data_IF_432825675684
#
_entry.id   IF_432825675684
#
_cell.length_a   1.000
_cell.length_b   1.000
_cell.length_c   1.000
_cell.angle_alpha   90.00
_cell.angle_beta   90.00
_cell.angle_gamma   90.00
#
_symmetry.space_group_name_H-M   'P 1'
#
loop_
_entity.id
_entity.type
_entity.pdbx_description
1 polymer ?
#
# COMPACT_ATOMS: atom_id res chain seq x y z
N UNK A 1 -37.17 -16.28 27.13
CA UNK A 1 -36.85 -14.59 27.20
C UNK A 1 -35.36 -14.60 27.45
N UNK A 2 -34.86 -15.59 26.41
CA UNK A 2 -33.25 -15.57 26.15
C UNK A 2 -32.63 -15.79 25.14
N UNK A 3 -33.59 -15.45 23.88
CA UNK A 3 -32.80 -15.64 22.44
C UNK A 3 -33.14 -14.05 22.19
N UNK A 4 -33.51 -12.73 22.68
CA UNK A 4 -33.41 -11.56 22.10
C UNK A 4 -32.58 -10.88 22.40
N UNK A 5 -31.86 -11.17 23.20
CA UNK A 5 -31.03 -10.48 24.26
C UNK A 5 -29.70 -11.38 23.44
N UNK A 6 -29.42 -12.12 23.12
CA UNK A 6 -28.28 -12.97 22.18
C UNK A 6 -27.96 -12.56 21.35
N UNK A 7 -28.99 -12.64 20.39
CA UNK A 7 -29.72 -11.68 18.74
C UNK A 7 -28.96 -10.56 19.03
N UNK A 8 -29.30 -9.42 19.83
CA UNK A 8 -28.98 -7.69 20.19
C UNK A 8 -27.40 -7.70 20.32
N UNK A 9 -26.43 -8.65 21.12
CA UNK A 9 -25.31 -9.17 20.91
C UNK A 9 -24.41 -9.25 20.19
N UNK A 10 -25.20 -10.38 19.59
CA UNK A 10 -24.29 -10.42 18.11
C UNK A 10 -24.30 -9.50 16.79
N UNK A 11 -25.22 -8.92 16.57
CA UNK A 11 -25.55 -7.71 16.04
C UNK A 11 -24.59 -6.62 16.43
N UNK A 12 -24.45 -6.34 16.83
CA UNK A 12 -23.68 -5.16 17.79
C UNK A 12 -22.15 -5.51 17.51
N UNK A 13 -21.63 -6.83 17.90
CA UNK A 13 -20.51 -7.46 17.52
C UNK A 13 -19.94 -7.68 16.09
N UNK A 14 -20.94 -7.87 15.58
CA UNK A 14 -21.01 -7.82 13.73
C UNK A 14 -20.28 -6.52 13.14
N UNK A 15 -21.30 -5.52 13.66
CA UNK A 15 -20.88 -4.13 13.73
C UNK A 15 -19.64 -3.51 13.61
N UNK A 16 -19.39 -3.60 15.31
CA UNK A 16 -18.18 -3.15 15.88
C UNK A 16 -17.18 -3.36 15.09
N UNK A 17 -16.95 -4.62 14.69
CA UNK A 17 -15.71 -5.06 13.68
C UNK A 17 -14.85 -4.96 13.24
N UNK A 18 -15.95 -4.54 11.91
CA UNK A 18 -15.86 -4.07 10.60
C UNK A 18 -15.30 -2.24 11.10
N UNK A 19 -16.24 -1.37 11.89
CA UNK A 19 -16.09 -0.47 12.16
C UNK A 19 -14.69 0.02 12.55
N UNK A 20 -14.20 -0.77 13.53
CA UNK A 20 -12.84 -1.42 14.12
C UNK A 20 -11.44 -1.25 13.41
N UNK A 21 -11.75 -2.16 12.23
CA UNK A 21 -10.46 -2.25 11.02
C UNK A 21 -11.10 -0.54 10.38
N UNK A 22 -11.73 -0.36 10.10
CA UNK A 22 -11.88 0.66 9.15
C UNK A 22 -11.65 1.84 10.09
N UNK A 23 -11.33 2.12 11.12
CA UNK A 23 -11.05 3.29 12.03
C UNK A 23 -9.28 2.55 12.01
N UNK A 24 -8.99 1.58 12.49
CA UNK A 24 -7.76 1.14 12.07
C UNK A 24 -6.76 1.63 10.55
N UNK A 25 -7.49 1.23 9.84
CA UNK A 25 -7.54 1.48 8.40
C UNK A 25 -6.65 3.22 8.18
N UNK A 26 -8.24 3.90 8.36
CA UNK A 26 -8.03 5.42 8.47
C UNK A 26 -6.53 6.07 9.18
N UNK A 27 -6.10 5.23 10.34
CA UNK A 27 -5.19 5.52 10.79
C UNK A 27 -3.73 5.56 10.31
N UNK A 28 -4.10 4.38 9.78
CA UNK A 28 -2.62 3.60 9.14
C UNK A 28 -2.50 4.48 7.92
N UNK A 29 -3.51 5.03 7.26
CA UNK A 29 -2.86 5.84 6.13
C UNK A 29 -2.68 7.55 6.34
N UNK A 30 -3.06 7.76 7.13
CA UNK A 30 -2.80 8.99 7.91
C UNK A 30 -0.88 9.08 8.02
N UNK A 31 -0.73 8.06 8.64
CA UNK A 31 0.45 7.40 9.19
C UNK A 31 1.32 7.11 7.78
N UNK A 32 1.13 6.36 7.14
CA UNK A 32 1.89 6.46 5.72
C UNK A 32 1.96 7.91 5.15
N UNK A 33 1.03 8.68 4.96
CA UNK A 33 0.64 9.74 4.35
C UNK A 33 1.90 10.77 4.47
N UNK A 34 2.34 10.71 6.41
CA UNK A 34 3.23 11.44 7.15
C UNK A 34 4.55 10.84 6.90
N UNK A 35 4.51 9.64 7.25
CA UNK A 35 6.00 9.52 6.72
C UNK A 35 6.62 9.33 5.53
N UNK A 36 6.01 9.34 4.15
CA UNK A 36 6.01 9.06 2.84
C UNK A 36 6.65 10.69 2.68
N UNK A 37 5.97 12.01 3.12
CA UNK A 37 6.18 13.40 2.95
C UNK A 37 7.35 13.48 3.77
N UNK A 38 8.11 12.61 4.72
CA UNK A 38 9.07 12.49 5.84
C UNK A 38 10.17 12.53 4.63
N UNK A 39 10.05 12.17 3.90
CA UNK A 39 11.35 11.00 2.62
C UNK A 39 10.91 11.93 1.35
N UNK A 40 11.65 12.80 1.64
CA UNK A 40 12.69 13.61 0.40
C UNK A 40 13.74 13.62 0.37
N UNK A 41 13.97 13.49 -0.84
CA UNK A 41 13.44 12.86 -1.94
C UNK A 41 12.94 11.42 -1.21
N UNK A 42 11.93 11.35 -2.29
CA UNK A 42 11.53 9.78 -2.14
C UNK A 42 12.49 8.49 -2.42
N UNK A 43 12.73 7.56 -1.71
CA UNK A 43 13.32 6.11 -2.20
C UNK A 43 13.25 5.76 -4.04
N UNK A 44 13.76 5.55 -5.00
CA UNK A 44 13.86 4.92 -5.87
C UNK A 44 13.39 3.23 -5.61
N UNK A 45 12.50 3.22 -6.69
CA UNK A 45 11.93 1.84 -6.83
C UNK A 45 13.22 1.22 -7.59
N UNK A 46 14.03 0.31 -6.77
CA UNK A 46 14.71 -1.02 -7.20
C UNK A 46 16.10 -0.49 -8.02
N UNK A 47 16.41 1.05 -7.66
CA UNK A 47 17.40 1.44 -7.87
C UNK A 47 16.55 2.54 -9.27
N UNK A 48 15.68 2.50 -9.80
CA UNK A 48 15.47 2.78 -11.15
C UNK A 48 14.98 4.29 -10.38
N UNK A 49 16.03 5.36 -11.45
CA UNK A 49 16.06 6.86 -10.43
C UNK A 49 14.84 7.38 -10.74
N UNK A 50 14.38 6.87 -12.43
CA UNK A 50 13.18 7.73 -12.79
C UNK A 50 11.51 7.01 -12.02
N UNK A 51 11.52 6.63 -11.04
CA UNK A 51 10.41 5.48 -10.53
C UNK A 51 10.76 5.87 -9.01
N UNK A 52 9.84 6.85 -8.26
CA UNK A 52 10.08 6.91 -6.84
C UNK A 52 8.83 5.72 -6.00
N UNK A 53 9.42 4.91 -5.62
CA UNK A 53 8.43 3.93 -5.46
C UNK A 53 9.31 2.74 -4.06
N UNK A 54 8.72 2.26 -3.15
CA UNK A 54 9.19 0.98 -2.56
C UNK A 54 8.20 0.12 -2.83
N UNK A 55 8.41 -1.22 -3.20
CA UNK A 55 7.94 -2.54 -3.39
C UNK A 55 7.38 -3.23 -1.89
N UNK A 56 6.27 -3.25 -1.78
CA UNK A 56 5.80 -4.10 -0.30
C UNK A 56 5.48 -5.46 -0.90
N UNK A 57 6.53 -6.49 0.70
CA UNK A 57 6.45 -7.61 -0.14
C UNK A 57 5.99 -7.98 1.79
N UNK A 58 4.86 -7.81 1.74
CA UNK A 58 3.79 -8.55 2.91
C UNK A 58 5.07 -10.15 3.49
N UNK A 59 4.89 -10.28 4.70
CA UNK A 59 5.64 -11.34 5.39
C UNK A 59 5.11 -13.07 5.24
N UNK A 60 3.83 -12.67 4.99
CA UNK A 60 2.40 -13.80 4.37
C UNK A 60 2.24 -13.56 2.54
N UNK A 61 2.00 -14.64 2.45
CA UNK A 61 1.46 -15.15 0.73
C UNK A 61 0.18 -14.33 0.98
N UNK A 62 0.08 -12.75 -0.21
CA UNK A 62 -1.20 -12.16 -0.66
C UNK A 62 -2.45 -13.61 -0.67
N UNK A 63 -3.78 -13.05 -0.30
CA UNK A 63 -4.58 -13.60 -0.40
C UNK A 63 -5.03 -14.06 -2.05
N UNK A 64 -4.58 -12.92 -2.82
CA UNK A 64 -4.51 -12.91 -4.88
C UNK A 64 -3.07 -12.48 -4.96
N UNK A 65 -2.79 -12.67 -6.27
CA UNK A 65 -2.04 -12.40 -7.44
C UNK A 65 -2.40 -10.94 -7.37
N UNK A 66 -1.32 -9.49 -6.75
CA UNK A 66 -1.63 -8.35 -7.18
C UNK A 66 -0.67 -7.61 -8.06
N UNK A 67 0.41 -8.08 -8.24
CA UNK A 67 1.37 -7.74 -9.12
C UNK A 67 2.41 -7.33 -8.06
N UNK A 68 2.95 -5.94 -8.77
CA UNK A 68 3.54 -5.74 -7.77
C UNK A 68 2.73 -4.77 -7.01
N UNK A 69 2.83 -4.23 -5.48
CA UNK A 69 2.12 -3.32 -4.89
C UNK A 69 3.28 -2.79 -4.54
N UNK A 70 3.18 -1.33 -4.59
CA UNK A 70 3.90 -0.38 -4.17
C UNK A 70 3.80 0.42 -2.89
N UNK A 71 4.20 1.34 -2.20
CA UNK A 71 3.99 2.62 -1.68
C UNK A 71 4.54 3.61 -2.45
N UNK A 72 3.41 5.08 -2.74
CA UNK A 72 4.47 6.11 -3.48
C UNK A 72 4.62 7.18 -2.97
N UNK A 73 5.37 8.41 -3.08
CA UNK A 73 5.95 9.35 -2.49
C UNK A 73 4.43 10.10 -1.62
N UNK A 74 3.28 9.74 -2.10
CA UNK A 74 2.05 10.26 -1.80
C UNK A 74 1.68 9.94 -0.42
N UNK A 75 2.30 8.39 -0.04
CA UNK A 75 1.76 7.60 1.10
C UNK A 75 0.26 6.62 0.26
N UNK A 76 0.03 6.57 -0.86
CA UNK A 76 -0.80 5.38 -1.16
C UNK A 76 -0.28 4.43 -1.81
N UNK A 77 -0.86 3.08 -1.50
CA UNK A 77 -0.81 1.81 -2.25
C UNK A 77 -1.21 1.79 -3.18
N UNK A 78 -0.29 1.29 -4.45
CA UNK A 78 -0.95 0.50 -5.98
C UNK A 78 -0.31 0.06 -6.29
N UNK A 79 -0.63 -0.55 -7.63
CA UNK A 79 0.25 -1.96 -8.27
C UNK A 79 0.77 -0.83 -8.89
N UNK A 80 2.18 -1.00 -9.24
CA UNK A 80 3.03 -0.51 -9.95
C UNK A 80 3.29 -1.39 -11.41
N UNK A 81 2.48 -0.95 -12.60
CA UNK A 81 2.82 -1.62 -13.99
C UNK A 81 3.76 -0.85 -14.71
N UNK A 82 4.68 -1.84 -15.09
CA UNK A 82 5.96 -1.36 -15.84
C UNK A 82 5.73 -1.94 -17.21
N UNK A 83 5.14 -0.79 -18.12
CA UNK A 83 4.60 -1.55 -19.79
C UNK A 83 5.57 -1.03 -20.27
N UNK A 84 6.35 -1.50 -21.03
CA UNK A 84 7.41 -1.44 -22.13
C UNK A 84 6.38 -1.11 -23.74
N UNK A 85 6.22 0.20 -24.07
CA UNK A 85 5.94 1.02 -25.36
C UNK A 85 6.77 0.29 -26.32
N UNK A 86 6.75 -0.45 -26.78
CA UNK A 86 7.15 -1.14 -28.32
C UNK A 86 6.96 -0.03 -29.45
N UNK A 87 8.32 0.91 -29.32
CA UNK A 87 8.46 2.11 -30.69
C UNK A 87 8.63 1.44 -31.57
N UNK A 88 7.58 1.38 -32.44
CA UNK A 88 7.53 1.34 -34.26
C UNK A 88 9.39 0.85 -34.85
N UNK A 89 9.27 -0.12 -35.57
CA UNK A 89 10.95 -0.42 -36.24
C UNK A 89 11.45 0.75 -37.15
N UNK A 90 12.64 1.71 -35.66
CA UNK A 90 13.80 2.16 -36.74
C UNK A 90 14.56 3.07 -35.92
N UNK A 91 13.99 3.84 -35.29
CA UNK A 91 14.39 4.91 -33.88
C UNK A 91 13.69 5.14 -32.50
N UNK A 92 14.43 5.28 -31.77
CA UNK A 92 13.55 5.61 -30.45
C UNK A 92 14.09 4.89 -29.02
N UNK A 93 14.33 5.16 -28.56
CA UNK A 93 14.40 4.80 -27.19
C UNK A 93 12.94 3.96 -26.78
N UNK A 94 13.33 2.38 -26.52
CA UNK A 94 11.21 1.90 -25.58
C UNK A 94 11.24 2.93 -24.26
N UNK A 95 10.10 4.12 -24.41
CA UNK A 95 9.71 4.47 -23.39
C UNK A 95 8.97 3.33 -22.60
N UNK A 96 9.45 3.03 -21.39
CA UNK A 96 8.98 2.36 -20.30
C UNK A 96 8.15 3.55 -19.77
N UNK A 97 6.57 3.23 -19.97
CA UNK A 97 5.79 4.17 -19.21
C UNK A 97 5.55 3.39 -18.07
N UNK A 98 5.86 3.61 -16.51
CA UNK A 98 5.27 3.46 -15.22
C UNK A 98 4.06 4.06 -15.03
N UNK A 99 3.35 2.75 -14.49
CA UNK A 99 1.64 3.18 -14.15
C UNK A 99 1.22 2.72 -13.19
N UNK A 100 0.82 4.07 -12.19
CA UNK A 100 0.83 3.54 -10.44
C UNK A 100 -0.72 3.41 -10.50
N UNK A 101 -1.61 2.52 -10.66
CA UNK A 101 -2.24 1.72 -10.56
C UNK A 101 -3.16 1.40 -9.16
N UNK A 102 -4.05 2.49 -9.18
CA UNK A 102 -4.93 2.10 -7.42
C UNK A 102 -5.03 0.38 -6.77
N UNK A 103 -5.55 0.44 -5.90
CA UNK A 103 -5.53 -1.13 -5.88
C UNK A 103 -6.99 -1.38 -4.87
N UNK A 104 -7.90 -1.86 -5.14
CA UNK A 104 -9.58 -1.91 -4.43
C UNK A 104 -8.67 -3.00 -3.28
N UNK A 105 -8.23 -2.61 -2.35
CA UNK A 105 -8.09 -3.47 -0.56
C UNK A 105 -9.06 -4.15 0.16
N UNK A 106 -9.27 -5.27 0.55
CA UNK A 106 -10.41 -4.91 1.34
C UNK A 106 -9.57 -4.70 2.96
N UNK A 107 -10.13 -4.64 3.86
CA UNK A 107 -9.79 -3.97 5.07
C UNK A 107 -8.43 -4.38 5.53
N UNK A 108 -8.68 -6.08 5.59
CA UNK A 108 -7.79 -6.88 6.19
C UNK A 108 -6.03 -6.53 5.00
N UNK A 109 -6.35 -6.51 3.86
CA UNK A 109 -5.38 -6.51 2.72
C UNK A 109 -4.90 -5.27 2.82
N UNK A 110 -5.32 -4.60 3.18
CA UNK A 110 -5.34 -2.57 3.32
C UNK A 110 -3.83 -2.90 4.47
N UNK A 111 -4.51 -3.48 5.94
CA UNK A 111 -4.02 -3.24 7.11
C UNK A 111 -2.76 -4.06 6.84
N UNK A 112 -2.58 -5.41 6.06
CA UNK A 112 -1.25 -6.03 5.93
C UNK A 112 -0.10 -5.09 5.34
N UNK A 113 -0.80 -4.62 4.18
CA UNK A 113 0.19 -3.90 3.48
C UNK A 113 0.37 -2.41 3.81
N UNK A 114 -0.25 -1.98 4.83
CA UNK A 114 0.09 -0.69 5.63
C UNK A 114 0.97 -0.83 6.47
N UNK A 115 1.39 -1.72 7.61
CA UNK A 115 1.68 -2.45 8.27
C UNK A 115 3.38 -2.65 7.52
N UNK A 116 3.24 -3.21 6.05
CA UNK A 116 4.60 -3.59 5.71
C UNK A 116 5.35 -2.16 5.37
N UNK A 117 4.26 -1.15 4.43
CA UNK A 117 4.84 -0.45 4.34
C UNK A 117 5.09 0.99 5.46
N UNK A 118 4.89 0.92 6.59
CA UNK A 118 5.18 1.29 7.46
C UNK A 118 6.20 1.77 8.21
N UNK A 119 6.61 -0.19 7.81
CA UNK A 119 7.71 -0.59 8.49
C UNK A 119 8.94 0.00 7.73
N UNK A 120 8.76 -0.40 6.43
CA UNK A 120 9.84 0.41 5.53
C UNK A 120 9.95 1.41 5.47
N UNK A 121 9.09 2.56 5.19
CA UNK A 121 9.45 3.66 5.37
C UNK A 121 10.09 4.56 6.74
N UNK A 122 9.81 3.75 8.03
CA UNK A 122 10.75 4.38 9.15
C UNK A 122 11.90 3.32 9.33
N UNK A 123 12.08 2.73 8.60
CA UNK A 123 13.37 1.96 8.73
C UNK A 123 14.23 2.79 7.95
N UNK A 124 13.84 3.64 6.90
CA UNK A 124 14.59 4.47 6.06
C UNK A 124 14.96 5.59 6.05
N UNK A 125 13.79 6.19 6.85
CA UNK A 125 13.83 7.37 8.04
C UNK A 125 14.56 7.56 8.96
N UNK A 126 15.19 6.49 9.81
CA UNK A 126 15.53 5.73 10.73
C UNK A 126 17.36 5.69 10.00
N UNK A 127 17.74 4.93 8.34
CA UNK A 127 18.61 5.23 7.68
C UNK A 127 19.58 6.41 7.59
N UNK A 128 18.49 7.20 7.19
CA UNK A 128 18.89 8.59 6.86
C UNK A 128 19.13 10.31 8.09
N UNK A 129 18.86 9.33 9.27
CA UNK A 129 18.60 10.59 10.24
C UNK A 129 19.93 9.42 11.07
N UNK A 130 21.12 8.61 10.45
CA UNK A 130 22.04 8.55 10.82
C UNK A 130 23.17 9.56 10.21
#
# INVERSE_FOLDING_TARGET
MNQDINETTAEHLEREAPEALGDAGARLEAALVALARSLRPFPAFMGMVSVQAIELEPPFKPLRDLGCVVVDPEGQICQLDVTSVGGLAGVIEADQVEVFQPLELTPLEYLVYADTAIALLSEELRRRGR
#
